data_IF_996532446811
#
_entry.id   IF_996532446811
#
_cell.length_a   1.000
_cell.length_b   1.000
_cell.length_c   1.000
_cell.angle_alpha   90.00
_cell.angle_beta   90.00
_cell.angle_gamma   90.00
#
_symmetry.space_group_name_H-M   'P 1'
#
loop_
_entity.id
_entity.type
_entity.pdbx_description
1 polymer ?
#
# COMPACT_ATOMS: atom_id res chain seq x y z
N UNK A 1 26.39 -16.59 34.21
CA UNK A 1 24.42 -16.65 33.70
C UNK A 1 24.19 -18.60 33.90
N UNK A 2 23.41 -18.90 33.83
CA UNK A 2 22.59 -19.98 34.18
C UNK A 2 21.74 -20.38 33.14
N UNK A 3 22.08 -21.46 32.13
CA UNK A 3 20.56 -21.55 31.15
C UNK A 3 20.24 -23.43 31.44
N UNK A 4 19.00 -23.67 31.34
CA UNK A 4 18.46 -24.86 31.73
C UNK A 4 18.24 -25.27 30.00
N UNK A 5 18.52 -26.95 30.54
CA UNK A 5 18.29 -27.93 29.00
C UNK A 5 17.42 -28.93 29.66
N UNK A 6 16.55 -29.07 29.67
CA UNK A 6 15.32 -29.98 29.56
C UNK A 6 14.40 -30.73 28.59
N UNK A 7 14.42 -31.87 29.05
CA UNK A 7 13.96 -32.67 28.19
C UNK A 7 11.88 -32.81 27.97
N UNK A 8 11.62 -33.00 26.88
CA UNK A 8 10.42 -32.81 26.44
C UNK A 8 9.74 -33.26 27.07
N UNK A 9 8.05 -33.58 27.37
CA UNK A 9 7.10 -34.44 28.18
C UNK A 9 7.10 -34.19 29.88
N UNK A 10 6.62 -35.07 30.15
CA UNK A 10 5.63 -34.87 31.96
C UNK A 10 5.13 -33.60 32.11
N UNK A 11 5.27 -32.21 31.44
CA UNK A 11 4.50 -31.24 31.87
C UNK A 11 4.61 -30.26 30.46
N UNK A 12 3.58 -29.41 30.79
CA UNK A 12 3.68 -28.45 29.69
C UNK A 12 4.71 -27.73 29.40
N UNK A 13 5.16 -27.13 27.75
CA UNK A 13 6.26 -26.14 27.70
C UNK A 13 5.66 -25.30 28.49
N UNK A 14 4.98 -24.14 29.08
CA UNK A 14 4.59 -23.38 30.06
C UNK A 14 5.51 -23.48 31.26
N UNK A 15 4.79 -24.90 31.67
CA UNK A 15 5.17 -25.19 33.42
C UNK A 15 6.71 -25.28 33.43
N UNK A 16 7.67 -26.13 32.47
CA UNK A 16 9.68 -25.93 31.82
C UNK A 16 9.84 -24.48 31.93
N UNK A 17 9.24 -23.77 31.49
CA UNK A 17 9.52 -22.33 31.33
C UNK A 17 9.22 -21.45 32.93
N UNK A 18 8.09 -21.57 32.98
CA UNK A 18 7.59 -20.76 34.67
C UNK A 18 8.45 -21.26 35.80
N UNK A 19 8.55 -22.79 35.51
CA UNK A 19 9.99 -23.22 36.88
C UNK A 19 11.31 -22.70 36.46
N UNK A 20 11.34 -22.86 35.16
CA UNK A 20 12.80 -22.23 34.87
C UNK A 20 13.28 -20.84 35.51
N UNK A 21 11.78 -19.77 34.92
CA UNK A 21 12.08 -18.50 34.88
C UNK A 21 12.60 -18.44 37.12
N UNK A 22 11.67 -18.94 37.29
CA UNK A 22 11.10 -18.91 39.17
C UNK A 22 12.70 -19.52 39.77
N UNK A 23 13.04 -20.20 39.17
CA UNK A 23 14.69 -20.95 39.67
C UNK A 23 15.79 -20.13 39.06
N UNK A 24 15.35 -18.90 38.60
CA UNK A 24 16.64 -17.79 38.40
C UNK A 24 17.70 -18.40 37.12
N UNK A 25 17.20 -19.05 36.17
CA UNK A 25 17.70 -19.23 35.51
C UNK A 25 17.51 -17.90 34.16
N UNK A 26 18.24 -18.27 33.22
CA UNK A 26 18.36 -16.39 32.39
C UNK A 26 17.64 -16.89 31.03
N UNK A 27 17.73 -18.53 30.73
CA UNK A 27 17.33 -19.27 29.36
C UNK A 27 16.89 -20.39 29.66
N UNK A 28 15.87 -20.89 28.60
CA UNK A 28 15.43 -22.81 28.34
C UNK A 28 15.84 -23.39 27.37
N UNK A 29 16.48 -24.17 27.29
CA UNK A 29 16.24 -24.99 26.10
C UNK A 29 15.91 -26.24 26.04
N UNK A 30 14.57 -26.34 25.31
CA UNK A 30 13.89 -27.59 25.07
C UNK A 30 14.27 -28.44 24.07
N UNK A 31 14.64 -29.75 24.54
CA UNK A 31 14.97 -30.49 23.48
C UNK A 31 13.79 -31.67 23.44
N UNK A 32 13.26 -32.10 21.88
CA UNK A 32 12.55 -33.07 21.69
C UNK A 32 13.47 -34.44 22.55
N UNK A 33 12.36 -35.20 23.05
CA UNK A 33 12.01 -36.59 23.69
C UNK A 33 12.59 -37.72 22.51
N UNK A 34 12.12 -37.00 21.21
CA UNK A 34 12.34 -38.14 19.74
C UNK A 34 13.23 -38.02 19.10
N UNK A 35 14.22 -38.93 18.83
CA UNK A 35 15.24 -39.29 17.23
C UNK A 35 13.91 -39.26 16.12
N UNK A 36 13.92 -37.67 15.86
CA UNK A 36 13.46 -37.85 14.54
C UNK A 36 14.54 -36.88 13.40
N UNK A 37 14.95 -37.55 12.23
CA UNK A 37 16.10 -36.43 11.17
C UNK A 37 15.38 -35.55 11.01
N UNK A 38 13.91 -35.26 10.80
CA UNK A 38 13.14 -33.98 10.64
C UNK A 38 12.58 -33.62 11.95
N UNK A 39 13.11 -32.81 12.20
CA UNK A 39 12.15 -31.36 13.31
C UNK A 39 11.47 -31.28 12.68
N UNK A 40 10.19 -31.77 12.74
CA UNK A 40 8.59 -31.20 12.37
C UNK A 40 9.11 -30.16 13.40
N UNK A 41 8.74 -29.26 13.19
CA UNK A 41 8.32 -28.17 13.93
C UNK A 41 8.06 -27.99 14.52
N UNK A 42 8.19 -28.20 15.87
CA UNK A 42 7.26 -28.28 17.09
C UNK A 42 7.07 -26.62 17.57
N UNK A 43 5.93 -25.83 17.75
CA UNK A 43 5.84 -24.58 17.82
C UNK A 43 5.43 -25.08 19.59
N UNK A 44 6.34 -24.32 20.29
CA UNK A 44 5.74 -24.26 21.69
C UNK A 44 4.79 -23.44 21.75
N UNK A 45 3.94 -24.14 22.17
CA UNK A 45 2.27 -23.21 22.49
C UNK A 45 2.57 -22.67 24.04
N UNK A 46 2.50 -21.44 24.25
CA UNK A 46 2.64 -20.57 25.23
C UNK A 46 1.92 -19.46 25.71
N UNK A 47 2.06 -19.06 27.14
CA UNK A 47 1.14 -18.00 27.03
C UNK A 47 2.11 -16.67 27.26
N UNK A 48 2.80 -15.60 26.62
CA UNK A 48 3.78 -14.41 27.01
C UNK A 48 3.50 -14.14 27.96
N UNK A 49 2.53 -13.59 28.54
CA UNK A 49 2.35 -12.99 29.71
C UNK A 49 2.86 -12.94 30.60
N UNK A 50 3.23 -14.46 30.85
CA UNK A 50 4.43 -14.90 32.20
C UNK A 50 5.59 -15.31 31.76
N UNK A 51 6.20 -15.03 30.69
CA UNK A 51 7.53 -15.39 30.29
C UNK A 51 8.05 -14.15 30.25
N UNK A 52 9.31 -14.58 30.72
CA UNK A 52 10.34 -12.89 30.75
C UNK A 52 12.03 -13.58 30.25
N UNK A 53 11.93 -15.07 30.18
CA UNK A 53 12.97 -15.44 29.68
C UNK A 53 13.34 -15.76 28.68
N UNK A 54 14.19 -16.06 27.59
CA UNK A 54 14.01 -16.73 26.32
C UNK A 54 13.64 -18.51 26.18
N UNK A 55 13.20 -18.94 25.72
CA UNK A 55 13.17 -19.98 25.30
C UNK A 55 13.61 -20.46 23.93
N UNK A 56 13.41 -21.78 23.67
CA UNK A 56 14.20 -22.50 22.41
C UNK A 56 13.48 -23.76 22.62
N UNK A 57 12.87 -24.57 21.66
CA UNK A 57 12.98 -25.56 20.95
C UNK A 57 13.65 -26.19 20.31
N UNK A 58 14.72 -27.79 20.72
CA UNK A 58 15.68 -27.82 19.26
C UNK A 58 15.57 -29.42 19.21
N UNK A 59 16.50 -30.06 18.05
CA UNK A 59 15.90 -31.28 18.30
C UNK A 59 16.28 -32.31 19.16
N UNK A 60 16.81 -33.82 19.40
CA UNK A 60 17.05 -34.59 20.17
C UNK A 60 18.31 -34.88 20.08
N UNK A 61 18.89 -34.78 18.94
CA UNK A 61 20.34 -34.61 18.49
C UNK A 61 21.08 -33.29 19.76
N UNK A 62 20.76 -32.31 19.08
CA UNK A 62 20.68 -31.00 18.98
C UNK A 62 21.05 -31.03 21.34
N UNK A 63 20.41 -31.49 21.69
CA UNK A 63 19.81 -31.44 22.93
C UNK A 63 21.07 -32.31 23.58
N UNK A 64 21.22 -33.61 22.93
CA UNK A 64 22.35 -34.78 23.60
C UNK A 64 23.48 -34.09 23.36
N UNK A 65 23.72 -33.66 21.84
CA UNK A 65 25.17 -32.76 22.06
C UNK A 65 25.11 -31.78 23.05
N UNK A 66 24.49 -30.82 23.18
CA UNK A 66 24.51 -30.06 24.36
C UNK A 66 24.64 -30.52 25.81
N UNK A 67 23.95 -31.78 26.04
CA UNK A 67 24.34 -32.19 27.23
C UNK A 67 25.73 -33.22 27.41
N UNK A 68 26.62 -33.78 26.23
CA UNK A 68 27.54 -33.98 26.84
C UNK A 68 28.72 -33.09 26.75
N UNK A 69 28.77 -31.61 26.29
CA UNK A 69 29.32 -30.86 26.38
C UNK A 69 29.24 -29.69 27.31
N UNK A 70 28.00 -29.95 28.26
CA UNK A 70 27.99 -28.99 29.02
C UNK A 70 29.47 -29.48 30.64
N UNK A 71 29.61 -30.26 30.47
CA UNK A 71 31.07 -30.05 31.28
C UNK A 71 32.26 -29.41 30.68
N UNK A 72 32.55 -29.78 29.97
CA UNK A 72 33.73 -29.06 28.95
C UNK A 72 34.02 -27.73 28.99
N UNK A 73 34.52 -27.02 29.83
CA UNK A 73 35.07 -25.83 30.33
C UNK A 73 35.13 -24.81 28.84
N UNK A 74 35.22 -24.75 27.86
CA UNK A 74 35.62 -24.48 27.18
C UNK A 74 34.66 -24.42 26.01
N UNK A 75 33.30 -24.60 26.06
CA UNK A 75 32.44 -24.01 24.90
C UNK A 75 31.36 -22.33 25.40
N UNK A 76 31.18 -21.60 24.45
CA UNK A 76 30.36 -20.53 24.76
C UNK A 76 29.07 -20.84 24.35
N UNK A 77 27.79 -20.69 24.90
CA UNK A 77 26.46 -20.74 24.35
C UNK A 77 25.90 -19.87 24.00
N UNK A 78 25.62 -19.01 23.18
CA UNK A 78 25.02 -18.04 22.86
C UNK A 78 23.44 -18.08 21.90
N UNK A 79 22.67 -17.53 22.90
CA UNK A 79 21.41 -17.60 22.39
C UNK A 79 20.86 -16.20 21.85
N UNK A 80 20.62 -16.13 20.66
CA UNK A 80 20.24 -14.60 20.19
C UNK A 80 19.02 -14.58 20.15
N UNK A 81 18.60 -13.83 20.86
CA UNK A 81 16.86 -13.04 20.48
C UNK A 81 16.47 -12.99 18.89
N UNK A 82 16.28 -13.92 17.67
CA UNK A 82 16.06 -13.69 16.82
C UNK A 82 14.67 -12.99 17.00
N UNK A 83 14.37 -11.73 17.13
CA UNK A 83 13.76 -10.16 16.86
C UNK A 83 13.23 -10.80 15.96
N UNK A 84 12.07 -11.37 15.68
CA UNK A 84 11.21 -11.35 14.10
C UNK A 84 10.44 -10.05 14.81
N UNK A 85 11.64 -9.11 13.58
CA UNK A 85 10.97 -7.69 13.65
C UNK A 85 9.87 -7.40 13.81
N UNK A 86 9.07 -7.00 14.82
CA UNK A 86 7.74 -6.36 15.31
C UNK A 86 7.15 -6.44 13.91
N UNK A 87 5.76 -7.02 13.78
CA UNK A 87 4.89 -7.05 12.67
C UNK A 87 4.83 -5.73 12.26
N UNK A 88 4.97 -4.13 12.73
CA UNK A 88 5.18 -2.77 12.50
C UNK A 88 6.36 -2.84 10.89
N UNK A 89 7.47 -3.71 11.03
CA UNK A 89 8.16 -3.33 10.22
C UNK A 89 8.14 -3.95 8.55
N UNK A 90 7.46 -5.27 9.09
CA UNK A 90 6.87 -5.80 7.76
C UNK A 90 5.39 -4.90 6.90
N UNK A 91 4.88 -4.06 8.19
CA UNK A 91 3.72 -3.29 7.65
C UNK A 91 4.59 -1.82 6.94
N UNK A 92 5.18 -0.84 7.46
CA UNK A 92 6.09 -0.21 7.18
C UNK A 92 6.88 -0.54 5.57
N UNK A 93 7.43 -1.94 5.23
CA UNK A 93 7.84 -1.87 4.15
C UNK A 93 6.59 -2.40 2.87
N UNK A 94 5.23 -3.04 3.32
CA UNK A 94 4.79 -2.79 2.70
C UNK A 94 3.75 -1.56 2.37
N UNK A 95 3.73 -0.44 2.97
CA UNK A 95 3.21 1.16 3.08
C UNK A 95 4.02 1.42 2.00
N UNK A 96 5.71 1.42 1.82
CA UNK A 96 6.56 2.34 1.21
C UNK A 96 6.51 1.57 -0.32
N UNK A 97 6.01 0.21 -0.14
CA UNK A 97 5.92 -0.39 -1.79
C UNK A 97 4.92 0.19 -2.19
N UNK A 98 3.56 0.55 -1.26
CA UNK A 98 2.42 1.09 -2.28
C UNK A 98 2.88 2.35 -2.71
N UNK A 99 3.30 3.25 -2.04
CA UNK A 99 3.65 4.80 -2.28
C UNK A 99 4.53 4.77 -3.40
N UNK A 100 5.39 4.09 -3.53
CA UNK A 100 6.37 3.90 -4.82
C UNK A 100 5.57 3.32 -5.89
N UNK A 101 4.99 2.24 -5.59
CA UNK A 101 4.34 1.94 -6.78
C UNK A 101 2.87 2.74 -7.47
N UNK A 102 2.22 3.58 -6.59
CA UNK A 102 1.01 4.31 -6.74
C UNK A 102 2.08 5.89 -7.74
N UNK A 103 3.23 6.27 -6.92
CA UNK A 103 3.77 7.30 -7.74
C UNK A 103 4.23 6.92 -9.33
N UNK A 104 4.78 5.84 -9.68
CA UNK A 104 5.33 5.52 -11.05
C UNK A 104 3.80 5.33 -11.75
N UNK A 105 2.78 4.78 -11.26
CA UNK A 105 1.06 4.97 -12.15
C UNK A 105 0.97 6.04 -12.09
N UNK A 106 1.43 6.91 -11.34
CA UNK A 106 0.79 8.40 -11.66
C UNK A 106 2.07 9.12 -12.70
N UNK A 107 3.09 8.79 -12.44
CA UNK A 107 3.90 9.23 -13.44
C UNK A 107 3.32 8.81 -14.98
N UNK A 108 3.66 7.51 -15.11
CA UNK A 108 2.97 6.52 -16.52
C UNK A 108 1.63 7.36 -16.54
N UNK A 109 0.58 7.58 -16.09
CA UNK A 109 -0.62 8.06 -16.10
C UNK A 109 -0.55 9.63 -16.85
N UNK A 110 0.01 10.56 -16.07
CA UNK A 110 0.32 12.15 -16.48
C UNK A 110 0.97 12.39 -17.65
N UNK A 111 2.36 11.66 -17.50
CA UNK A 111 2.88 12.07 -18.76
C UNK A 111 2.00 11.84 -19.54
N UNK A 112 1.95 10.89 -20.72
CA UNK A 112 1.35 10.71 -22.01
C UNK A 112 -0.25 12.29 -21.87
N UNK A 113 -0.73 11.95 -21.07
CA UNK A 113 -2.08 12.91 -20.32
C UNK A 113 -0.97 14.45 -20.65
N UNK A 114 -0.30 14.90 -20.39
CA UNK A 114 0.10 15.93 -20.25
C UNK A 114 0.50 16.34 -21.37
N UNK A 115 1.06 15.22 -22.21
CA UNK A 115 1.84 15.58 -23.75
C UNK A 115 0.79 15.34 -24.98
N UNK A 116 -0.09 14.84 -25.07
CA UNK A 116 -1.78 14.80 -25.67
C UNK A 116 -2.69 16.02 -25.24
N UNK A 117 -2.54 16.15 -24.05
CA UNK A 117 -3.45 17.85 -23.69
C UNK A 117 -2.24 19.18 -24.30
N UNK A 118 -0.98 18.82 -24.55
CA UNK A 118 -0.41 19.98 -25.04
C UNK A 118 -0.87 19.43 -26.50
N UNK A 119 -0.30 18.42 -27.01
CA UNK A 119 -0.69 18.59 -28.74
C UNK A 119 -2.08 18.88 -28.75
N UNK A 120 -3.29 18.75 -28.21
CA UNK A 120 -4.39 18.94 -28.26
C UNK A 120 -4.47 20.51 -28.80
N UNK A 121 -4.14 21.41 -27.80
CA UNK A 121 -4.15 22.99 -27.28
C UNK A 121 -3.16 23.28 -28.68
N UNK A 122 -2.14 22.85 -29.47
CA UNK A 122 -0.95 23.46 -30.32
C UNK A 122 -1.40 23.03 -32.18
N UNK A 123 -2.96 22.36 -32.01
CA UNK A 123 -3.49 21.79 -33.11
C UNK A 123 -5.37 22.39 -33.56
N UNK A 124 -5.02 23.60 -33.98
CA UNK A 124 -6.02 24.43 -34.44
C UNK A 124 -7.13 25.48 -33.58
N UNK A 125 -6.28 26.41 -33.16
CA UNK A 125 -7.30 27.69 -33.33
C UNK A 125 -7.26 27.97 -34.55
N UNK A 126 -7.80 27.61 -35.48
CA UNK A 126 -8.42 28.39 -36.69
C UNK A 126 -8.69 29.52 -36.47
N UNK A 127 -7.71 30.71 -36.39
CA UNK A 127 -7.96 32.43 -36.70
C UNK A 127 -9.08 32.31 -38.12
N UNK A 128 -10.22 32.51 -37.65
CA UNK A 128 -10.66 33.60 -38.52
C UNK A 128 -10.61 34.52 -38.95
N UNK A 129 -10.24 35.27 -40.52
CA UNK A 129 -9.74 36.35 -40.37
C UNK A 129 -10.88 37.09 -39.99
N UNK A 130 -10.28 38.27 -39.81
CA UNK A 130 -11.50 39.35 -39.09
C UNK A 130 -12.15 40.24 -40.00
N UNK A 131 -11.95 40.03 -41.63
CA UNK A 131 -12.27 40.44 -42.94
C UNK A 131 -13.54 39.61 -42.86
N UNK A 132 -13.51 38.46 -43.21
CA UNK A 132 -14.51 37.48 -43.10
C UNK A 132 -15.75 37.44 -42.15
N UNK A 133 -15.08 37.86 -40.66
CA UNK A 133 -16.27 38.44 -39.82
C UNK A 133 -17.21 39.62 -40.04
N UNK A 134 -16.40 40.64 -40.60
CA UNK A 134 -16.37 41.43 -41.37
C UNK A 134 -17.51 41.82 -41.77
N UNK A 135 -17.58 40.46 -43.21
CA UNK A 135 -18.34 40.53 -43.87
C UNK A 135 -19.65 39.79 -44.15
N UNK A 136 -20.18 39.02 -42.98
CA UNK A 136 -21.34 38.07 -42.36
C UNK A 136 -22.47 39.36 -42.78
N UNK A 137 -23.41 38.98 -42.79
CA UNK A 137 -25.01 39.56 -43.43
C UNK A 137 -25.39 39.81 -42.34
N UNK A 138 -25.80 41.03 -41.34
CA UNK A 138 -26.38 41.61 -40.57
C UNK A 138 -27.47 42.05 -41.08
N UNK A 139 -28.72 42.00 -39.57
CA UNK A 139 -30.24 42.21 -39.65
C UNK A 139 -30.35 42.49 -38.29
N UNK A 140 -31.22 43.34 -38.18
CA UNK A 140 -31.94 43.91 -36.12
C UNK A 140 -32.95 42.85 -36.22
N UNK A 141 -32.61 42.01 -34.76
CA UNK A 141 -33.66 41.33 -34.31
C UNK A 141 -34.94 41.75 -33.83
N UNK A 142 -35.92 40.71 -34.28
CA UNK A 142 -37.30 41.50 -33.85
C UNK A 142 -38.21 40.49 -33.13
N UNK A 143 -38.85 40.68 -32.20
CA UNK A 143 -38.68 39.49 -31.18
C UNK A 143 -40.58 39.11 -32.07
N UNK A 144 -41.70 40.42 -32.37
CA UNK A 144 -42.53 40.27 -33.23
C UNK A 144 -42.39 39.24 -34.50
N UNK A 145 -41.82 39.27 -34.87
CA UNK A 145 -41.28 38.08 -36.22
C UNK A 145 -41.49 36.56 -36.29
N UNK A 146 -40.66 36.33 -35.18
CA UNK A 146 -40.06 35.21 -34.46
C UNK A 146 -41.77 34.52 -34.06
N UNK A 147 -42.28 33.34 -35.09
CA UNK A 147 -43.31 32.83 -34.90
C UNK A 147 -43.25 31.65 -34.31
N UNK A 148 -42.26 31.47 -34.01
CA UNK A 148 -42.11 29.79 -33.40
C UNK A 148 -41.77 29.52 -32.13
N UNK A 149 -42.98 29.05 -30.91
CA UNK A 149 -42.78 28.63 -29.83
C UNK A 149 -41.82 28.11 -29.15
N UNK A 150 -41.51 27.46 -29.81
CA UNK A 150 -40.49 26.64 -29.21
C UNK A 150 -38.92 26.12 -29.47
N UNK A 151 -38.15 27.67 -30.72
CA UNK A 151 -36.85 28.11 -30.22
C UNK A 151 -36.94 29.39 -29.82
N UNK A 152 -36.58 29.70 -28.31
CA UNK A 152 -35.91 31.20 -27.96
C UNK A 152 -35.06 31.05 -28.90
N UNK A 153 -34.89 32.18 -29.16
CA UNK A 153 -33.96 32.83 -29.87
C UNK A 153 -32.17 33.49 -29.21
N UNK A 154 -31.69 32.57 -28.80
CA UNK A 154 -30.42 32.37 -28.16
C UNK A 154 -29.57 32.20 -29.06
N UNK A 155 -28.28 33.32 -28.31
CA UNK A 155 -26.79 33.50 -29.00
C UNK A 155 -26.15 32.48 -28.73
N UNK A 156 -25.77 31.40 -29.46
CA UNK A 156 -25.09 30.01 -29.56
C UNK A 156 -23.50 30.30 -28.58
N UNK A 157 -22.70 31.27 -28.73
CA UNK A 157 -21.75 31.52 -28.80
C UNK A 157 -22.03 32.23 -26.89
N UNK A 158 -22.30 32.81 -26.68
CA UNK A 158 -22.88 33.61 -25.12
C UNK A 158 -23.77 33.20 -24.21
N UNK A 159 -24.92 32.14 -25.05
CA UNK A 159 -26.09 31.57 -24.52
C UNK A 159 -26.70 32.63 -23.91
N UNK A 160 -27.23 33.57 -23.88
CA UNK A 160 -28.04 34.83 -23.79
C UNK A 160 -29.30 34.49 -24.86
N UNK A 161 -30.19 35.47 -24.15
CA UNK A 161 -31.43 35.63 -25.27
C UNK A 161 -31.51 36.60 -25.54
N UNK A 162 -31.59 36.90 -27.31
CA UNK A 162 -31.44 38.08 -28.21
C UNK A 162 -32.89 39.06 -27.63
N UNK A 163 -32.27 40.75 -27.99
CA UNK A 163 -33.40 41.55 -27.79
C UNK A 163 -33.65 42.39 -28.72
N UNK A 164 -34.72 42.70 -29.09
CA UNK A 164 -35.29 43.99 -30.08
C UNK A 164 -34.30 45.12 -30.13
N UNK A 165 -34.33 44.80 -30.99
CA UNK A 165 -33.02 45.79 -32.41
C UNK A 165 -31.16 45.36 -31.93
N UNK A 166 -31.23 44.33 -31.34
CA UNK A 166 -29.74 43.85 -31.19
C UNK A 166 -29.40 43.50 -32.92
N UNK A 167 -27.91 43.94 -33.70
CA UNK A 167 -27.82 43.30 -34.56
C UNK A 167 -27.31 42.04 -34.52
N UNK A 168 -27.39 41.07 -35.43
CA UNK A 168 -27.37 39.92 -35.35
C UNK A 168 -26.50 39.38 -36.72
N UNK A 169 -25.38 38.63 -36.38
CA UNK A 169 -24.86 38.40 -37.89
C UNK A 169 -25.04 36.89 -38.14
N UNK A 170 -25.49 36.36 -39.09
CA UNK A 170 -26.05 34.87 -39.53
C UNK A 170 -24.29 34.12 -39.88
N UNK A 171 -24.47 33.38 -39.32
CA UNK A 171 -23.39 32.00 -39.85
C UNK A 171 -23.67 31.91 -41.34
N UNK A 172 -22.49 31.73 -42.59
CA UNK A 172 -22.85 31.30 -43.25
C UNK A 172 -23.22 29.98 -43.58
N UNK A 173 -23.47 28.85 -42.64
CA UNK A 173 -24.27 27.63 -42.26
C UNK A 173 -24.94 26.95 -41.47
N UNK A 174 -26.55 26.51 -41.69
CA UNK A 174 -27.88 26.34 -41.24
C UNK A 174 -27.68 25.57 -40.06
N UNK A 175 -26.87 25.61 -39.19
CA UNK A 175 -26.53 24.35 -38.05
C UNK A 175 -26.79 25.02 -36.73
#
# INVERSE_FOLDING_TARGET
MRFALIVRGNCSFQDKIVNTQTAGFRAVIVYDDRDREKVDLEYMIVDPKDITIPAVFVSNETGQSLKEHTQVGTGECCIYETRVEKSRTVLVIFFISIIVISGILVLILHVPRRLLYWRGRTHHVKHVDDKIVAELPSFAFNSAQSSDKYTREVCAICLEDYKDGEILKSLPCPH
#
